data_IF_282840548061
#
_entry.id   IF_282840548061
#
_cell.length_a   1.000
_cell.length_b   1.000
_cell.length_c   1.000
_cell.angle_alpha   90.00
_cell.angle_beta   90.00
_cell.angle_gamma   90.00
#
_symmetry.space_group_name_H-M   'P 1'
#
loop_
_entity.id
_entity.type
_entity.pdbx_description
1 polymer ?
#
# COMPACT_ATOMS: atom_id res chain seq x y z
N UNK A 1 -19.14 -22.89 39.34
CA UNK A 1 -18.25 -23.41 38.85
C UNK A 1 -17.55 -21.71 38.47
N UNK A 2 -17.15 -21.01 39.20
CA UNK A 2 -16.10 -20.31 39.03
C UNK A 2 -15.02 -20.03 38.67
N UNK A 3 -14.16 -19.87 37.72
CA UNK A 3 -12.75 -19.94 37.20
C UNK A 3 -12.30 -18.76 37.54
N UNK A 4 -11.27 -18.65 38.56
CA UNK A 4 -10.50 -17.61 38.96
C UNK A 4 -8.74 -17.64 37.69
N UNK A 5 -8.40 -16.84 36.97
CA UNK A 5 -7.35 -17.49 36.54
C UNK A 5 -6.40 -16.07 36.02
N UNK A 6 -5.65 -15.76 37.28
CA UNK A 6 -4.72 -14.85 37.07
C UNK A 6 -3.69 -14.98 36.07
N UNK A 7 -3.45 -14.32 34.79
CA UNK A 7 -2.06 -14.23 34.08
C UNK A 7 -2.37 -14.42 32.89
N UNK A 8 -2.20 -13.52 31.47
CA UNK A 8 -1.50 -13.94 30.52
C UNK A 8 -2.64 -14.66 29.15
N UNK A 9 -3.26 -13.54 28.69
CA UNK A 9 -3.40 -13.73 27.31
C UNK A 9 -4.72 -13.54 26.69
N UNK A 10 -4.72 -11.93 26.13
CA UNK A 10 -6.22 -11.94 25.69
C UNK A 10 -6.01 -12.78 24.12
N UNK A 11 -7.16 -13.12 23.81
CA UNK A 11 -7.30 -14.04 22.64
C UNK A 11 -7.84 -12.94 21.80
N UNK A 12 -6.91 -12.40 21.25
CA UNK A 12 -6.53 -11.76 20.20
C UNK A 12 -6.89 -12.14 18.96
N UNK A 13 -8.15 -12.47 19.12
CA UNK A 13 -9.05 -13.12 17.89
C UNK A 13 -9.84 -12.56 17.53
N UNK A 14 -9.91 -10.85 17.42
CA UNK A 14 -10.55 -9.96 16.89
C UNK A 14 -10.40 -9.96 15.50
N UNK A 15 -11.39 -10.42 14.38
CA UNK A 15 -11.56 -9.93 13.51
C UNK A 15 -11.51 -8.34 13.50
N UNK A 16 -10.45 -7.70 13.08
CA UNK A 16 -10.55 -6.02 12.94
C UNK A 16 -11.37 -5.78 11.89
N UNK A 17 -12.70 -5.48 12.05
CA UNK A 17 -13.57 -5.23 10.84
C UNK A 17 -12.95 -3.65 10.44
N UNK A 18 -12.35 -3.57 9.56
CA UNK A 18 -11.93 -2.70 8.97
C UNK A 18 -12.67 -1.16 9.20
N UNK A 19 -12.46 -0.35 9.21
CA UNK A 19 -13.27 0.74 9.00
C UNK A 19 -13.50 1.18 7.48
N UNK A 20 -14.95 1.23 7.09
CA UNK A 20 -15.47 1.59 6.28
C UNK A 20 -14.30 2.35 5.33
N UNK A 21 -13.61 3.73 5.73
CA UNK A 21 -13.26 4.25 5.18
C UNK A 21 -11.86 3.85 4.36
N UNK A 22 -11.43 2.51 5.60
CA UNK A 22 -9.88 2.07 4.72
C UNK A 22 -9.90 1.23 3.70
N UNK A 23 -11.01 0.31 3.38
CA UNK A 23 -11.66 -0.58 2.24
C UNK A 23 -12.17 1.08 1.22
N UNK A 24 -12.80 1.57 1.49
CA UNK A 24 -12.64 2.72 0.29
C UNK A 24 -11.27 2.69 -0.16
N UNK A 25 -10.74 3.73 0.84
CA UNK A 25 -9.00 4.18 0.49
C UNK A 25 -8.64 2.80 -0.50
N UNK A 26 -8.26 1.84 -0.43
CA UNK A 26 -7.73 0.39 -0.72
C UNK A 26 -8.22 0.23 -2.37
N UNK A 27 -9.90 0.24 -2.73
CA UNK A 27 -10.66 -0.26 -3.63
C UNK A 27 -10.11 1.14 -4.60
N UNK A 28 -10.22 2.79 -3.84
CA UNK A 28 -9.94 3.91 -4.90
C UNK A 28 -8.46 3.48 -5.41
N UNK A 29 -7.36 3.57 -4.83
CA UNK A 29 -5.83 3.39 -4.65
C UNK A 29 -5.84 2.48 -6.50
N UNK A 30 -6.26 1.04 -5.83
CA UNK A 30 -6.56 0.00 -6.66
C UNK A 30 -6.80 0.82 -8.26
N UNK A 31 -8.36 0.89 -7.94
CA UNK A 31 -9.31 1.49 -9.16
C UNK A 31 -8.41 2.61 -9.99
N UNK A 32 -7.97 3.70 -9.41
CA UNK A 32 -6.93 4.89 -10.07
C UNK A 32 -6.13 3.85 -10.42
N UNK A 33 -5.03 3.12 -10.29
CA UNK A 33 -3.91 2.44 -10.96
C UNK A 33 -4.18 1.97 -11.96
N UNK A 34 -5.17 0.93 -11.26
CA UNK A 34 -4.78 -0.52 -12.32
C UNK A 34 -6.64 -0.69 -13.02
N UNK A 35 -7.16 0.54 -13.29
CA UNK A 35 -8.13 0.67 -13.99
C UNK A 35 -9.49 -0.39 -13.71
N UNK A 36 -9.38 -1.25 -12.67
CA UNK A 36 -10.64 -2.64 -12.74
C UNK A 36 -11.44 -1.92 -12.32
N UNK A 37 -12.72 -2.25 -12.31
CA UNK A 37 -13.79 -2.04 -12.09
C UNK A 37 -14.49 -2.02 -10.58
N UNK A 38 -15.04 -1.30 -9.86
CA UNK A 38 -15.35 -1.19 -8.45
C UNK A 38 -15.59 -2.67 -8.03
N UNK A 39 -16.41 -3.78 -8.67
CA UNK A 39 -17.00 -4.60 -8.38
C UNK A 39 -15.82 -5.39 -8.26
N UNK A 40 -15.19 -5.79 -9.42
CA UNK A 40 -13.82 -6.76 -9.27
C UNK A 40 -12.87 -6.44 -8.24
N UNK A 41 -12.71 -5.18 -7.45
CA UNK A 41 -12.08 -5.18 -6.52
C UNK A 41 -12.65 -5.18 -5.06
N UNK A 42 -13.97 -5.52 -5.17
CA UNK A 42 -14.81 -5.65 -3.99
C UNK A 42 -15.19 -7.41 -3.63
N UNK A 43 -14.87 -7.91 -4.88
CA UNK A 43 -14.98 -9.48 -5.28
C UNK A 43 -13.60 -10.15 -4.50
N UNK A 44 -12.49 -9.68 -4.35
CA UNK A 44 -11.12 -9.63 -3.84
C UNK A 44 -11.07 -9.83 -2.48
N UNK A 45 -10.63 -10.87 -1.91
CA UNK A 45 -10.22 -10.84 -0.40
C UNK A 45 -9.51 -9.93 0.06
N UNK A 46 -9.26 -9.52 1.47
CA UNK A 46 -8.51 -8.52 1.84
C UNK A 46 -6.80 -8.68 1.52
N UNK A 47 -6.73 -9.89 1.82
CA UNK A 47 -5.41 -10.19 1.67
C UNK A 47 -4.85 -9.67 0.21
N UNK A 48 -5.44 -10.46 -0.84
CA UNK A 48 -5.44 -9.98 -2.61
C UNK A 48 -5.35 -8.50 -2.24
N UNK A 49 -6.74 -7.40 -1.91
CA UNK A 49 -6.21 -5.81 -2.19
C UNK A 49 -4.90 -5.75 -1.30
N UNK A 50 -4.67 -6.01 -0.29
CA UNK A 50 -3.19 -5.36 0.53
C UNK A 50 -1.97 -6.25 -0.34
N UNK A 51 -2.00 -7.26 -0.96
CA UNK A 51 -0.75 -7.70 -1.93
C UNK A 51 -0.66 -6.66 -3.17
N UNK A 52 -2.09 -6.26 -4.14
CA UNK A 52 -1.63 -5.44 -5.11
C UNK A 52 -1.30 -4.06 -4.44
N UNK A 53 -2.18 -3.63 -3.59
CA UNK A 53 -1.53 -2.06 -3.14
C UNK A 53 -0.10 -1.88 -2.64
N UNK A 54 0.55 -3.27 -2.27
CA UNK A 54 2.35 -2.97 -1.74
C UNK A 54 2.75 -3.28 -3.27
N UNK A 55 2.55 -4.26 -4.10
CA UNK A 55 3.12 -4.21 -5.74
C UNK A 55 2.70 -3.09 -5.98
N UNK A 56 1.73 -2.39 -6.07
CA UNK A 56 1.84 -1.07 -6.86
C UNK A 56 2.65 0.12 -6.37
N UNK A 57 3.00 -0.08 -5.03
CA UNK A 57 3.65 1.05 -4.12
C UNK A 57 5.17 0.79 -5.03
N UNK A 58 5.65 -0.96 -5.11
CA UNK A 58 6.87 -1.11 -4.92
C UNK A 58 7.13 -0.57 -6.88
N UNK A 59 6.73 -0.51 -7.34
CA UNK A 59 7.14 -0.64 -8.51
C UNK A 59 6.56 1.18 -9.09
N UNK A 60 5.85 2.17 -8.26
CA UNK A 60 6.41 3.14 -8.48
C UNK A 60 7.29 4.09 -7.48
N UNK A 61 7.23 3.26 -6.75
CA UNK A 61 8.76 3.64 -6.02
C UNK A 61 10.46 3.30 -6.94
N UNK A 62 10.31 2.21 -7.69
CA UNK A 62 11.50 2.39 -8.71
C UNK A 62 10.94 3.08 -9.46
N UNK A 63 9.96 3.41 -10.19
CA UNK A 63 9.79 4.53 -11.18
C UNK A 63 10.42 5.85 -10.89
N UNK A 64 10.23 6.29 -9.51
CA UNK A 64 10.54 7.35 -9.33
C UNK A 64 11.61 7.10 -8.87
N UNK A 65 12.29 6.45 -8.46
CA UNK A 65 13.80 6.44 -8.22
C UNK A 65 14.76 6.58 -9.57
N UNK A 66 13.83 5.96 -10.57
CA UNK A 66 14.77 5.82 -11.54
C UNK A 66 14.78 7.12 -12.28
N UNK A 67 13.58 7.75 -12.28
CA UNK A 67 13.55 8.94 -12.53
C UNK A 67 14.14 10.37 -11.26
N UNK A 68 14.63 10.01 -10.32
CA UNK A 68 15.28 11.13 -9.76
C UNK A 68 17.10 10.62 -10.06
N UNK A 69 17.04 9.59 -10.35
CA UNK A 69 18.19 9.46 -10.64
C UNK A 69 18.80 9.91 -11.88
N UNK A 70 18.10 10.31 -13.16
CA UNK A 70 18.07 10.46 -14.50
C UNK A 70 18.24 12.12 -14.53
N UNK A 71 17.11 12.44 -13.77
CA UNK A 71 17.15 13.63 -13.64
C UNK A 71 18.76 14.30 -12.75
N UNK A 72 19.13 13.69 -12.17
CA UNK A 72 20.79 14.30 -11.51
C UNK A 72 21.36 14.21 -12.31
N UNK A 73 21.66 13.05 -13.05
CA UNK A 73 22.92 12.86 -14.09
C UNK A 73 22.45 13.72 -15.17
N UNK A 74 21.03 14.28 -15.69
CA UNK A 74 21.03 15.46 -16.43
C UNK A 74 21.15 16.66 -15.52
N UNK A 75 21.01 17.12 -14.71
CA UNK A 75 21.50 18.14 -14.16
C UNK A 75 23.16 17.89 -13.89
N UNK A 76 23.71 17.71 -13.55
CA UNK A 76 25.24 17.21 -13.38
C UNK A 76 25.97 17.60 -15.12
N UNK A 77 25.01 17.08 -16.20
CA UNK A 77 25.59 17.15 -17.31
C UNK A 77 25.38 18.25 -18.00
N UNK A 78 24.01 18.71 -17.44
CA UNK A 78 23.92 20.22 -18.13
C UNK A 78 24.51 21.27 -17.21
N UNK A 79 25.15 20.98 -16.28
CA UNK A 79 26.11 22.40 -15.32
C UNK A 79 27.59 22.13 -15.72
N UNK A 80 27.79 21.97 -17.08
CA UNK A 80 29.64 22.58 -16.99
C UNK A 80 29.75 23.50 -16.35
N UNK A 81 30.15 23.59 -15.44
CA UNK A 81 31.26 24.72 -15.29
C UNK A 81 30.47 26.16 -15.28
N UNK A 82 29.36 26.50 -14.60
CA UNK A 82 28.94 28.27 -14.73
C UNK A 82 29.77 27.89 -13.58
N UNK A 83 31.62 28.75 -14.13
CA UNK A 83 32.46 29.66 -13.47
C UNK A 83 32.71 30.44 -11.86
#
# INVERSE_FOLDING_TARGET
MQCDVPGGVCCTGGSVGRLPEELQREVAYIAYHLHWSRREILEMTHRERSMWVSRVNEINAEILERTRRLRREFLEQSSPDYS
#
